data_IF_437585487185
#
_entry.id   IF_437585487185
#
_cell.length_a   1.000
_cell.length_b   1.000
_cell.length_c   1.000
_cell.angle_alpha   90.00
_cell.angle_beta   90.00
_cell.angle_gamma   90.00
#
_symmetry.space_group_name_H-M   'P 1'
#
loop_
_entity.id
_entity.type
_entity.pdbx_description
1 polymer ?
#
# COMPACT_ATOMS: atom_id res chain seq x y z
N UNK A 1 -30.18 -4.42 7.95
CA UNK A 1 -29.36 -4.14 6.76
C UNK A 1 -28.41 -5.41 6.83
N UNK A 2 -28.66 -6.26 5.73
CA UNK A 2 -27.76 -7.27 6.10
C UNK A 2 -26.45 -6.83 5.23
N UNK A 3 -25.18 -7.01 6.04
CA UNK A 3 -23.78 -6.47 4.87
C UNK A 3 -23.72 -7.39 4.45
N UNK A 4 -24.36 -8.25 3.44
CA UNK A 4 -23.98 -9.04 2.34
C UNK A 4 -22.41 -8.75 2.25
N UNK A 5 -21.73 -9.48 2.40
CA UNK A 5 -20.39 -9.50 2.38
C UNK A 5 -20.04 -9.37 0.47
N UNK A 6 -20.08 -8.49 0.10
CA UNK A 6 -19.78 -8.18 -1.40
C UNK A 6 -18.90 -8.56 -1.37
N UNK A 7 -18.28 -9.75 -1.81
CA UNK A 7 -16.39 -9.98 -2.21
C UNK A 7 -16.29 -8.99 -3.71
N UNK A 8 -15.77 -8.09 -3.45
CA UNK A 8 -15.53 -7.54 -4.88
C UNK A 8 -14.20 -8.16 -5.65
N UNK A 9 -14.48 -8.25 -6.78
CA UNK A 9 -13.47 -9.06 -7.85
C UNK A 9 -12.24 -8.23 -7.73
N UNK A 10 -11.17 -9.29 -6.96
CA UNK A 10 -9.58 -8.74 -6.98
C UNK A 10 -9.14 -8.21 -8.55
N UNK A 11 -8.51 -6.99 -8.58
CA UNK A 11 -7.94 -6.52 -9.34
C UNK A 11 -6.73 -6.90 -9.79
N UNK A 12 -6.50 -7.44 -10.77
CA UNK A 12 -5.42 -8.01 -11.66
C UNK A 12 -4.18 -6.92 -11.93
N UNK A 13 -2.63 -7.12 -11.40
CA UNK A 13 -1.63 -6.44 -11.90
C UNK A 13 -1.99 -5.80 -13.26
N UNK A 14 -2.39 -6.25 -14.21
CA UNK A 14 -2.29 -6.05 -15.78
C UNK A 14 -3.85 -5.38 -15.81
N UNK A 15 -4.62 -5.10 -14.60
CA UNK A 15 -5.52 -3.96 -14.89
C UNK A 15 -5.15 -3.05 -13.96
N UNK A 16 -4.60 -2.84 -12.97
CA UNK A 16 -3.49 -1.83 -12.38
C UNK A 16 -2.84 -1.25 -13.54
N UNK A 17 -1.79 -1.81 -13.88
CA UNK A 17 -1.04 -1.03 -14.88
C UNK A 17 -1.59 -0.30 -16.44
N UNK A 18 -3.23 -0.84 -16.51
CA UNK A 18 -4.36 -0.38 -17.48
C UNK A 18 -4.63 1.26 -16.68
N UNK A 19 -4.85 0.96 -15.09
CA UNK A 19 -5.73 2.16 -14.62
C UNK A 19 -4.90 2.79 -14.55
N UNK A 20 -3.44 3.20 -13.76
CA UNK A 20 -2.58 3.32 -13.47
C UNK A 20 -2.08 4.37 -14.71
N UNK A 21 -1.70 3.91 -16.15
CA UNK A 21 -1.53 4.57 -17.25
C UNK A 21 -3.07 5.56 -17.47
N UNK A 22 -3.85 5.46 -16.88
CA UNK A 22 -5.51 5.83 -17.39
C UNK A 22 -5.50 7.49 -16.40
N UNK A 23 -4.75 6.76 -15.10
CA UNK A 23 -4.54 7.84 -14.30
C UNK A 23 -3.46 8.70 -14.78
N UNK A 24 -2.24 8.64 -15.43
CA UNK A 24 -1.25 9.55 -15.58
C UNK A 24 -1.39 10.39 -16.50
N UNK A 25 -1.89 9.41 -17.97
CA UNK A 25 -2.74 10.67 -19.08
C UNK A 25 -3.96 11.31 -18.49
N UNK A 26 -5.02 11.24 -17.47
CA UNK A 26 -5.62 12.40 -16.63
C UNK A 26 -5.41 13.20 -16.01
N UNK A 27 -4.48 13.20 -15.24
CA UNK A 27 -3.33 13.93 -14.50
C UNK A 27 -2.89 15.41 -15.22
N UNK A 28 -1.94 14.46 -16.58
CA UNK A 28 -1.26 15.31 -17.47
C UNK A 28 -1.96 16.36 -18.40
N UNK A 29 -3.18 15.61 -18.72
CA UNK A 29 -4.55 16.55 -19.35
C UNK A 29 -5.24 17.86 -18.16
N UNK A 30 -5.36 17.41 -16.80
CA UNK A 30 -5.96 18.18 -16.23
C UNK A 30 -5.04 19.47 -15.49
N UNK A 31 -5.74 20.93 -15.59
CA UNK A 31 -5.46 21.50 -14.68
C UNK A 31 -5.34 21.88 -13.45
N UNK A 32 -6.15 21.06 -12.88
CA UNK A 32 -6.98 22.01 -11.39
C UNK A 32 -5.76 20.83 -10.39
N UNK A 33 -5.08 21.73 -9.51
CA UNK A 33 -4.17 21.03 -8.80
C UNK A 33 -4.78 20.26 -8.14
N UNK A 34 -6.46 20.41 -7.50
CA UNK A 34 -7.10 19.65 -6.59
C UNK A 34 -7.36 18.10 -7.49
N UNK A 35 -7.78 18.13 -8.59
CA UNK A 35 -7.79 16.78 -9.05
C UNK A 35 -6.29 16.31 -9.48
N UNK A 36 -5.71 16.90 -9.58
CA UNK A 36 -4.04 16.04 -9.94
C UNK A 36 -4.15 15.66 -8.37
N UNK A 37 -3.92 16.08 -7.44
CA UNK A 37 -3.80 15.66 -5.65
C UNK A 37 -4.71 14.25 -5.42
N UNK A 38 -6.03 14.22 -6.09
CA UNK A 38 -7.15 13.12 -5.83
C UNK A 38 -6.46 12.14 -6.58
N UNK A 39 -6.28 12.08 -8.09
CA UNK A 39 -5.88 11.32 -8.94
C UNK A 39 -4.07 10.74 -8.54
N UNK A 40 -3.76 11.68 -8.14
CA UNK A 40 -2.43 10.67 -7.45
C UNK A 40 -2.54 9.67 -5.73
N UNK A 41 -3.56 10.24 -5.31
CA UNK A 41 -3.74 9.52 -4.06
C UNK A 41 -4.71 8.15 -4.77
N UNK A 42 -5.51 8.46 -5.35
CA UNK A 42 -5.85 7.12 -5.96
C UNK A 42 -4.95 6.07 -6.36
N UNK A 43 -4.01 6.49 -7.65
CA UNK A 43 -2.75 6.05 -8.08
C UNK A 43 -2.12 4.99 -7.32
N UNK A 44 -2.09 5.66 -5.77
CA UNK A 44 -1.30 5.18 -4.72
C UNK A 44 -1.98 3.90 -4.20
N UNK A 45 -3.21 4.63 -4.08
CA UNK A 45 -4.06 3.37 -3.36
C UNK A 45 -4.28 1.84 -4.15
N UNK A 46 -4.64 2.00 -5.34
CA UNK A 46 -5.01 1.05 -6.18
C UNK A 46 -3.36 0.20 -6.50
N UNK A 47 -2.03 1.01 -6.19
CA UNK A 47 -0.98 0.22 -6.65
C UNK A 47 -0.72 -0.61 -5.39
N UNK A 48 -1.28 -0.20 -4.19
CA UNK A 48 -1.46 -1.25 -2.59
C UNK A 48 -2.47 -2.53 -2.93
N UNK A 49 -3.41 -1.70 -3.53
CA UNK A 49 -4.06 -3.03 -4.12
C UNK A 49 -3.63 -4.47 -4.69
N UNK A 50 -2.45 -4.16 -4.99
CA UNK A 50 -2.11 -5.20 -5.23
C UNK A 50 -0.56 -6.00 -4.87
N UNK A 51 0.25 -4.92 -3.94
CA UNK A 51 1.21 -5.22 -3.43
C UNK A 51 1.24 -5.29 -1.73
N UNK A 52 0.18 -5.05 -1.03
CA UNK A 52 -0.42 -5.16 0.02
C UNK A 52 -0.89 -6.30 0.61
N UNK A 53 -1.43 -7.40 -0.69
CA UNK A 53 -1.93 -8.46 -0.47
C UNK A 53 -0.51 -9.41 -0.27
N UNK A 54 0.64 -9.22 -0.67
CA UNK A 54 1.81 -9.38 0.31
C UNK A 54 2.39 -9.37 1.40
N UNK A 55 2.05 -7.81 1.82
CA UNK A 55 1.96 -7.38 2.73
C UNK A 55 1.69 -8.28 4.93
N UNK A 56 0.88 -8.83 3.96
CA UNK A 56 -0.18 -9.96 5.20
C UNK A 56 0.63 -10.53 5.94
N UNK A 57 1.61 -10.99 4.69
CA UNK A 57 2.70 -12.39 4.93
C UNK A 57 3.91 -11.46 5.92
N UNK A 58 4.06 -9.88 5.28
CA UNK A 58 5.32 -9.40 6.28
C UNK A 58 5.24 -9.10 7.71
N UNK A 59 4.12 -8.65 8.11
CA UNK A 59 4.04 -7.98 9.70
C UNK A 59 4.32 -9.42 10.93
N UNK A 60 4.41 -10.62 10.51
CA UNK A 60 5.38 -11.79 11.05
C UNK A 60 6.63 -11.96 11.10
N UNK A 61 7.59 -11.01 10.19
CA UNK A 61 8.32 -11.28 10.22
C UNK A 61 10.04 -9.87 10.70
N UNK A 62 9.16 -8.93 11.93
CA UNK A 62 9.84 -7.57 12.34
C UNK A 62 9.77 -7.89 13.80
N UNK A 63 10.25 -9.37 13.81
CA UNK A 63 10.60 -10.02 15.09
C UNK A 63 11.80 -10.11 14.95
N UNK A 64 13.01 -9.22 15.08
CA UNK A 64 14.52 -9.83 15.74
C UNK A 64 15.56 -8.35 15.52
N UNK A 65 15.07 -7.44 16.12
CA UNK A 65 15.91 -6.77 16.68
C UNK A 65 16.22 -7.28 18.02
N UNK A 66 16.93 -8.08 18.32
CA UNK A 66 17.92 -8.71 19.66
C UNK A 66 18.94 -7.44 20.18
N UNK A 67 18.02 -6.58 21.05
CA UNK A 67 19.16 -5.96 22.09
C UNK A 67 19.65 -6.79 22.68
N UNK A 68 20.06 -7.83 22.66
CA UNK A 68 20.99 -8.64 23.88
C UNK A 68 21.83 -7.52 24.38
N UNK A 69 21.50 -6.75 25.00
CA UNK A 69 22.45 -5.84 25.80
C UNK A 69 22.97 -6.80 27.01
N UNK A 70 24.22 -7.65 26.30
CA UNK A 70 24.74 -8.48 27.52
C UNK A 70 25.96 -7.46 27.81
N UNK A 71 25.65 -6.43 28.60
CA UNK A 71 27.06 -5.54 29.47
C UNK A 71 26.99 -6.04 30.91
N UNK A 72 27.53 -7.24 31.36
CA UNK A 72 28.50 -7.19 31.91
C UNK A 72 29.29 -6.30 32.70
N UNK A 73 28.85 -5.52 33.83
CA UNK A 73 29.79 -4.73 35.26
C UNK A 73 29.16 -4.59 36.39
N UNK A 74 29.03 -5.44 37.08
CA UNK A 74 29.10 -5.20 38.41
C UNK A 74 30.51 -4.99 39.11
N UNK A 75 30.31 -3.78 39.68
CA UNK A 75 31.59 -3.43 40.84
C UNK A 75 31.91 -2.26 41.01
N UNK A 76 31.14 -2.01 41.99
CA UNK A 76 31.30 -1.39 43.38
C UNK A 76 30.97 -1.53 44.83
#
# INVERSE_FOLDING_TARGET
MSEENEEFEEITSEEVDRVVAALESLIESTDSENIRSYLEEAMNEIYFLVYEEEEDELDSTVEACDDSDEDFSEAA
#
